data_IF_484393287457
#
_entry.id   IF_484393287457
#
_cell.length_a   1.000
_cell.length_b   1.000
_cell.length_c   1.000
_cell.angle_alpha   90.00
_cell.angle_beta   90.00
_cell.angle_gamma   90.00
#
_symmetry.space_group_name_H-M   'P 1'
#
loop_
_entity.id
_entity.type
_entity.pdbx_description
1 polymer ?
#
# COMPACT_ATOMS: atom_id res chain seq x y z
N UNK A 1 -9.41 5.18 -4.07
CA UNK A 1 -9.54 6.54 -3.71
C UNK A 1 -9.86 6.99 -2.11
N UNK A 2 -9.18 8.01 -1.37
CA UNK A 2 -9.35 8.08 -0.62
C UNK A 2 -10.01 9.42 -0.17
N UNK A 3 -10.88 9.14 0.91
CA UNK A 3 -12.40 10.12 0.94
C UNK A 3 -11.98 10.45 2.15
N UNK A 4 -12.54 11.94 2.31
CA UNK A 4 -13.02 12.68 3.65
C UNK A 4 -14.19 13.12 3.66
N UNK A 5 -14.99 13.00 4.81
CA UNK A 5 -16.00 13.66 5.32
C UNK A 5 -16.48 14.16 6.92
N UNK A 6 -16.34 15.53 6.80
CA UNK A 6 -16.26 16.19 7.60
C UNK A 6 -18.00 16.75 7.66
N UNK A 7 -18.35 16.75 8.72
CA UNK A 7 -19.95 17.56 9.41
C UNK A 7 -19.66 17.15 10.79
N UNK A 8 -19.94 18.56 11.56
CA UNK A 8 -20.23 18.64 13.28
C UNK A 8 -21.32 17.52 13.89
N UNK A 9 -22.47 17.71 13.37
CA UNK A 9 -23.46 17.16 13.53
C UNK A 9 -23.09 15.46 13.49
N UNK A 10 -23.18 14.09 14.18
CA UNK A 10 -22.90 13.05 14.04
C UNK A 10 -23.99 12.22 13.11
N UNK A 11 -24.74 12.51 13.33
CA UNK A 11 -26.39 12.29 13.19
C UNK A 11 -26.11 12.14 10.71
N UNK A 12 -25.67 13.35 10.59
CA UNK A 12 -25.57 14.11 9.56
C UNK A 12 -24.28 13.19 8.64
N UNK A 13 -22.97 13.25 9.90
CA UNK A 13 -21.86 12.76 9.44
C UNK A 13 -21.86 11.10 8.95
N UNK A 14 -23.03 10.18 9.82
CA UNK A 14 -23.00 8.94 9.28
C UNK A 14 -23.77 8.83 8.37
N UNK A 15 -24.91 9.35 8.06
CA UNK A 15 -25.41 9.44 7.09
C UNK A 15 -24.42 9.94 5.98
N UNK A 16 -23.94 10.64 5.59
CA UNK A 16 -22.81 10.97 4.24
C UNK A 16 -22.10 10.25 4.54
N UNK A 17 -21.59 9.38 5.38
CA UNK A 17 -20.77 8.33 5.05
C UNK A 17 -21.21 7.19 4.76
N UNK A 18 -22.28 6.73 4.78
CA UNK A 18 -23.30 5.64 4.46
C UNK A 18 -23.56 6.32 3.05
N UNK A 19 -23.83 7.27 2.69
CA UNK A 19 -23.96 7.56 0.99
C UNK A 19 -23.23 7.15 0.05
N UNK A 20 -21.84 8.08 0.88
CA UNK A 20 -20.40 8.22 0.05
C UNK A 20 -20.31 5.82 0.30
N UNK A 21 -20.26 5.54 1.32
CA UNK A 21 -19.95 3.89 1.01
C UNK A 21 -20.51 2.77 -0.39
N UNK A 22 -22.07 3.91 0.05
CA UNK A 22 -23.14 2.45 -1.26
C UNK A 22 -22.76 3.10 -2.46
N UNK A 23 -22.08 5.10 -3.01
CA UNK A 23 -22.07 5.49 -3.99
C UNK A 23 -20.55 4.76 -4.12
N UNK A 24 -19.45 4.12 -3.23
CA UNK A 24 -17.74 4.16 -3.83
C UNK A 24 -17.62 3.10 -2.86
N UNK A 25 -18.41 1.76 -2.86
CA UNK A 25 -18.25 0.31 -2.30
C UNK A 25 -16.44 0.53 -1.89
N UNK A 26 -15.48 0.84 -2.53
CA UNK A 26 -14.08 0.84 -2.94
C UNK A 26 -13.24 1.97 -2.26
N UNK A 27 -13.75 3.11 -1.50
CA UNK A 27 -13.36 3.85 -1.18
C UNK A 27 -13.06 3.75 -0.29
N UNK A 28 -11.86 4.77 0.66
CA UNK A 28 -11.17 4.41 1.30
C UNK A 28 -12.05 5.62 2.32
N UNK A 29 -13.00 5.67 3.36
CA UNK A 29 -13.38 6.72 4.06
C UNK A 29 -13.22 7.21 5.02
N UNK A 30 -12.51 8.59 5.82
CA UNK A 30 -12.59 8.64 6.63
C UNK A 30 -13.29 9.77 7.58
N UNK A 31 -14.34 9.53 8.63
CA UNK A 31 -14.94 10.98 8.61
C UNK A 31 -14.50 11.15 10.00
N UNK A 32 -14.62 12.73 10.19
CA UNK A 32 -14.35 13.75 11.09
C UNK A 32 -15.47 14.36 11.51
N UNK A 33 -15.31 14.64 12.81
CA UNK A 33 -16.85 15.76 13.52
C UNK A 33 -16.44 16.76 13.78
N UNK A 34 -14.80 17.51 13.13
CA UNK A 34 -14.63 18.41 13.35
C UNK A 34 -13.24 19.08 12.35
N UNK A 35 -13.54 20.34 12.11
CA UNK A 35 -11.97 21.00 11.10
C UNK A 35 -10.70 20.66 12.03
N UNK A 36 -10.73 20.45 13.00
CA UNK A 36 -9.46 20.40 13.59
C UNK A 36 -8.93 19.01 13.87
N UNK A 37 -9.86 18.21 13.68
CA UNK A 37 -9.38 16.60 13.89
C UNK A 37 -9.14 16.13 12.45
N UNK A 38 -9.54 16.59 11.87
CA UNK A 38 -9.08 16.43 10.35
C UNK A 38 -8.04 17.23 9.94
N UNK A 39 -7.79 18.53 10.23
CA UNK A 39 -5.92 18.77 10.58
C UNK A 39 -5.38 18.57 10.54
N UNK A 40 -5.69 17.81 12.29
CA UNK A 40 -4.19 17.06 13.20
C UNK A 40 -3.65 15.77 11.80
N UNK A 41 -5.30 15.03 11.55
CA UNK A 41 -5.01 13.64 10.68
C UNK A 41 -4.22 13.95 9.69
N UNK A 42 -4.30 15.04 9.51
CA UNK A 42 -3.47 15.52 7.95
C UNK A 42 -1.85 15.41 8.18
N UNK A 43 -2.11 16.45 9.37
CA UNK A 43 -0.39 16.87 9.34
C UNK A 43 0.52 15.40 10.18
N UNK A 44 -0.26 14.67 10.96
CA UNK A 44 0.15 13.05 11.32
C UNK A 44 0.34 12.37 10.72
N UNK A 45 -0.38 12.00 9.61
CA UNK A 45 -0.12 10.88 8.74
C UNK A 45 0.75 11.65 7.52
N UNK A 46 0.65 12.96 7.35
CA UNK A 46 1.53 13.54 6.13
C UNK A 46 0.99 12.99 4.77
N UNK A 47 -0.51 12.38 5.02
CA UNK A 47 -1.67 11.15 3.55
C UNK A 47 -2.44 12.81 3.31
N UNK A 48 -1.98 12.71 1.79
CA UNK A 48 -2.71 13.35 1.10
C UNK A 48 -4.61 13.07 0.75
N UNK A 49 -5.73 13.32 0.27
CA UNK A 49 -6.93 13.21 -0.26
C UNK A 49 -7.02 13.67 -1.63
N UNK A 50 -8.05 12.35 -1.73
CA UNK A 50 -8.66 12.65 -3.27
C UNK A 50 -9.95 13.63 -3.76
N UNK A 51 -11.03 13.40 -2.15
CA UNK A 51 -11.92 14.15 -2.36
C UNK A 51 -12.69 14.52 -1.01
N UNK A 52 -13.17 15.49 -1.07
CA UNK A 52 -13.09 15.77 0.34
C UNK A 52 -15.05 16.40 0.56
N UNK A 53 -15.98 15.97 1.20
CA UNK A 53 -17.23 16.16 1.14
C UNK A 53 -16.85 17.27 2.64
N UNK A 54 -17.42 18.45 2.78
CA UNK A 54 -17.75 19.35 4.03
C UNK A 54 -18.45 20.02 4.10
N UNK A 55 -18.85 19.69 5.54
CA UNK A 55 -20.30 20.66 5.73
C UNK A 55 -19.90 22.34 5.68
N UNK A 56 -20.68 23.03 5.09
CA UNK A 56 -20.09 24.33 5.21
C UNK A 56 -20.40 24.96 6.99
N UNK A 57 -21.30 24.83 7.56
CA UNK A 57 -21.99 25.34 8.85
C UNK A 57 -21.13 24.58 9.98
N UNK A 58 -19.73 24.51 10.12
CA UNK A 58 -18.69 24.02 11.48
C UNK A 58 -18.54 24.78 12.23
N UNK A 59 -19.23 24.57 13.78
CA UNK A 59 -18.29 25.16 15.08
C UNK A 59 -16.74 25.68 14.76
N UNK A 60 -15.92 26.77 15.08
CA UNK A 60 -15.04 27.10 15.31
C UNK A 60 -14.49 27.59 14.11
N UNK A 61 -14.37 26.79 12.79
CA UNK A 61 -14.31 26.41 11.67
C UNK A 61 -14.81 26.48 10.49
N UNK A 62 -15.65 26.85 10.09
CA UNK A 62 -16.39 27.17 8.52
C UNK A 62 -15.89 25.79 7.78
N UNK A 63 -16.51 25.03 7.17
CA UNK A 63 -15.94 24.19 6.15
C UNK A 63 -15.45 25.04 4.95
N UNK A 64 -15.83 26.28 4.58
CA UNK A 64 -15.04 27.09 3.46
C UNK A 64 -13.46 27.52 4.05
N UNK A 65 -13.43 27.96 5.24
CA UNK A 65 -12.32 28.38 6.07
C UNK A 65 -11.08 26.59 6.00
N UNK A 66 -11.57 25.76 6.18
CA UNK A 66 -11.30 24.32 6.02
C UNK A 66 -10.85 24.24 4.95
N UNK A 67 -11.89 24.36 3.80
CA UNK A 67 -11.52 24.19 2.32
C UNK A 67 -10.32 25.15 2.05
N UNK A 68 -9.76 25.84 2.33
CA UNK A 68 -8.75 27.10 1.97
C UNK A 68 -8.01 26.17 2.81
N UNK A 69 -7.77 25.92 3.68
CA UNK A 69 -6.42 24.97 4.55
C UNK A 69 -6.58 23.85 3.80
N UNK A 70 -7.04 23.08 3.36
CA UNK A 70 -7.29 21.87 2.68
C UNK A 70 -6.75 22.01 1.48
N UNK A 71 -6.67 23.36 0.54
CA UNK A 71 -6.30 23.59 -0.92
C UNK A 71 -4.72 23.80 -0.79
N UNK A 72 -4.33 24.30 -0.06
CA UNK A 72 -3.15 24.89 0.45
C UNK A 72 -2.18 23.28 0.51
N UNK A 73 -2.88 22.26 1.95
CA UNK A 73 -2.16 21.11 1.71
C UNK A 73 -2.25 20.53 0.78
N UNK A 74 -2.84 20.34 0.09
CA UNK A 74 -3.61 19.41 -1.05
C UNK A 74 -4.27 19.87 -2.24
N UNK A 75 -3.17 20.72 -3.08
CA UNK A 75 -4.17 21.82 -4.07
C UNK A 75 -5.09 20.66 -5.23
N UNK A 76 -4.88 19.50 -5.61
CA UNK A 76 -5.33 18.45 -6.49
C UNK A 76 -6.52 17.90 -5.92
N UNK A 77 -6.95 18.25 -4.09
CA UNK A 77 -8.07 17.47 -3.84
C UNK A 77 -9.23 18.07 -3.81
N UNK A 78 -9.96 17.39 -4.57
CA UNK A 78 -11.64 17.82 -4.76
C UNK A 78 -12.15 18.17 -3.74
N UNK A 79 -12.61 19.33 -3.31
CA UNK A 79 -13.56 19.66 -2.58
C UNK A 79 -15.12 19.72 -3.45
N UNK A 80 -16.18 19.10 -2.30
CA UNK A 80 -17.72 19.11 -2.79
C UNK A 80 -18.10 19.74 -1.40
N UNK A 81 -19.31 20.67 -1.37
CA UNK A 81 -19.63 21.22 -0.18
C UNK A 81 -20.81 20.68 -0.02
N UNK A 82 -21.64 20.37 1.26
CA UNK A 82 -22.86 19.96 2.07
C UNK A 82 -23.91 21.06 2.25
N UNK A 83 -24.94 21.68 1.72
CA UNK A 83 -25.53 22.85 2.19
C UNK A 83 -27.10 22.67 1.99
N UNK A 84 -27.62 23.57 2.78
CA UNK A 84 -29.15 23.28 2.79
C UNK A 84 -29.75 24.13 2.06
N UNK A 85 -29.18 25.48 1.60
CA UNK A 85 -29.50 25.92 0.80
C UNK A 85 -28.20 26.45 -0.17
N UNK A 86 -28.30 26.47 -1.70
CA UNK A 86 -27.42 26.95 -2.77
C UNK A 86 -27.33 28.57 -2.75
N UNK A 87 -26.42 29.08 -2.13
CA UNK A 87 -25.36 30.09 -2.43
C UNK A 87 -24.42 29.92 -3.12
N UNK A 88 -24.20 30.71 -4.14
CA UNK A 88 -23.09 31.02 -5.03
C UNK A 88 -21.97 31.44 -4.23
N UNK A 89 -20.89 29.91 -3.74
CA UNK A 89 -19.78 30.89 -2.93
C UNK A 89 -18.58 30.63 -4.32
N UNK A 90 -18.12 32.10 -4.02
CA UNK A 90 -17.11 32.18 -4.93
C UNK A 90 -15.85 31.47 -5.25
N UNK A 91 -15.67 30.36 -4.00
CA UNK A 91 -14.81 29.44 -3.84
C UNK A 91 -14.64 28.41 -5.22
N UNK A 92 -13.25 27.87 -5.93
CA UNK A 92 -13.25 27.02 -6.39
C UNK A 92 -13.56 25.64 -6.06
N UNK A 93 -14.67 25.52 -5.71
CA UNK A 93 -15.04 23.47 -5.06
C UNK A 93 -15.64 23.19 -6.20
N UNK A 94 -14.64 21.71 -6.32
CA UNK A 94 -15.29 20.85 -7.53
C UNK A 94 -16.97 20.32 -6.97
N UNK A 95 -17.65 20.93 -6.70
CA UNK A 95 -19.28 20.32 -6.48
C UNK A 95 -19.84 20.79 -5.32
N UNK A 96 -21.17 20.35 -5.69
CA UNK A 96 -21.80 21.20 -4.47
C UNK A 96 -23.29 20.19 -4.29
N UNK A 97 -23.51 19.57 -2.89
CA UNK A 97 -24.11 18.52 -2.66
C UNK A 97 -25.37 19.44 -1.94
N UNK A 98 -26.74 19.29 -2.17
CA UNK A 98 -27.91 19.70 -1.28
C UNK A 98 -28.30 18.82 -0.39
N UNK A 99 -28.18 18.98 0.95
CA UNK A 99 -28.88 18.24 1.89
C UNK A 99 -30.74 18.20 1.46
N UNK A 100 -31.05 17.14 2.21
CA UNK A 100 -30.33 15.58 2.59
C UNK A 100 -29.36 15.20 1.63
N UNK A 101 -28.22 14.84 1.96
CA UNK A 101 -27.71 14.13 0.93
C UNK A 101 -27.51 12.47 0.42
N UNK A 102 -28.13 12.54 -1.04
CA UNK A 102 -28.45 11.50 -1.61
C UNK A 102 -27.26 10.26 -2.17
N UNK A 103 -27.34 9.11 -2.26
CA UNK A 103 -26.32 8.15 -3.39
C UNK A 103 -26.01 8.66 -4.51
N UNK A 104 -27.12 9.08 -5.26
CA UNK A 104 -27.24 9.83 -6.53
C UNK A 104 -26.53 10.66 -6.58
N UNK A 105 -26.45 11.64 -5.87
CA UNK A 105 -25.82 12.98 -5.79
C UNK A 105 -24.66 13.09 -5.75
N UNK A 106 -23.75 12.03 -4.67
CA UNK A 106 -22.84 11.61 -4.80
C UNK A 106 -21.71 10.63 -5.58
N UNK A 107 -22.99 9.89 -6.17
CA UNK A 107 -22.21 9.22 -7.37
C UNK A 107 -22.30 10.48 -8.73
N UNK A 108 -23.34 11.47 -8.87
CA UNK A 108 -23.02 12.62 -9.77
C UNK A 108 -21.49 13.52 -9.47
N UNK A 109 -21.45 13.92 -8.19
CA UNK A 109 -20.13 14.79 -8.33
C UNK A 109 -19.37 13.98 -8.28
N UNK A 110 -19.25 12.48 -7.70
CA UNK A 110 -18.08 11.75 -8.35
C UNK A 110 -17.44 11.26 -9.38
N UNK A 111 -18.70 11.31 -10.52
CA UNK A 111 -17.98 11.33 -12.18
C UNK A 111 -17.55 13.16 -12.49
N UNK A 112 -17.86 14.08 -11.82
CA UNK A 112 -17.84 15.08 -12.15
C UNK A 112 -16.51 15.76 -11.46
N UNK A 113 -15.48 15.15 -10.94
CA UNK A 113 -14.36 15.29 -10.26
C UNK A 113 -13.62 16.37 -10.80
N UNK A 114 -13.09 17.57 -10.73
CA UNK A 114 -12.65 18.27 -11.58
C UNK A 114 -10.95 18.08 -11.84
N UNK A 115 -10.06 17.42 -10.92
CA UNK A 115 -8.78 16.40 -10.84
C UNK A 115 -9.77 15.02 -10.90
N UNK A 116 -9.10 14.28 -11.81
CA UNK A 116 -8.56 13.12 -11.59
C UNK A 116 -8.27 12.66 -10.94
N UNK A 117 -8.91 11.74 -9.92
CA UNK A 117 -8.71 10.71 -8.84
C UNK A 117 -7.53 9.68 -9.92
N UNK A 118 -6.22 10.54 -9.11
CA UNK A 118 -5.33 9.13 -9.13
C UNK A 118 -5.42 7.66 -8.77
N UNK A 119 -5.51 6.94 -9.70
CA UNK A 119 -6.05 5.69 -9.42
C UNK A 119 -4.83 4.83 -8.49
N UNK A 120 -4.59 5.71 -6.89
CA UNK A 120 -3.80 4.92 -6.16
C UNK A 120 -3.67 3.49 -6.41
N UNK A 121 -2.78 3.13 -6.59
CA UNK A 121 -2.77 1.61 -7.10
C UNK A 121 -2.80 0.88 -5.50
N UNK A 122 -3.60 -0.18 -5.43
CA UNK A 122 -3.77 -0.71 -4.25
C UNK A 122 -2.00 -0.87 -3.88
N UNK A 123 -2.08 -0.49 -2.17
CA UNK A 123 -0.67 -0.19 -1.81
C UNK A 123 0.31 -1.72 -2.11
N UNK A 124 0.32 -1.64 -3.07
CA UNK A 124 1.41 -3.16 -3.34
C UNK A 124 2.37 -3.40 -2.43
N UNK A 125 2.64 -4.88 -2.28
CA UNK A 125 3.95 -4.97 -1.64
C UNK A 125 5.26 -4.88 -2.47
N UNK A 126 6.20 -4.13 -2.10
CA UNK A 126 7.73 -3.65 -2.95
C UNK A 126 8.55 -4.60 -2.49
N UNK A 127 8.99 -5.46 -2.80
CA UNK A 127 10.40 -6.09 -2.39
C UNK A 127 11.57 -5.21 -3.20
N UNK A 128 12.55 -4.82 -2.55
CA UNK A 128 13.82 -4.52 -2.92
C UNK A 128 14.88 -5.67 -2.57
N UNK A 129 14.92 -6.00 -4.04
CA UNK A 129 16.03 -7.50 -3.39
C UNK A 129 17.53 -6.85 -3.71
N UNK A 130 18.16 -5.89 -4.66
CA UNK A 130 18.70 -5.18 -4.99
C UNK A 130 19.66 -4.54 -3.80
N UNK A 131 21.10 -4.46 -3.46
CA UNK A 131 21.61 -4.29 -2.55
C UNK A 131 20.73 -5.28 -0.94
N UNK A 132 20.28 -4.57 -0.25
CA UNK A 132 20.13 -4.84 1.26
C UNK A 132 18.61 -5.68 0.67
N UNK A 133 18.12 -6.65 1.06
CA UNK A 133 16.90 -7.03 0.97
C UNK A 133 15.94 -6.34 1.93
N UNK A 134 14.95 -5.89 0.97
CA UNK A 134 13.86 -4.71 2.21
C UNK A 134 12.69 -4.98 1.78
N UNK A 135 11.54 -4.82 2.21
CA UNK A 135 10.06 -4.73 2.00
C UNK A 135 9.33 -3.60 2.43
N UNK A 136 8.64 -3.02 1.35
CA UNK A 136 7.86 -1.77 1.76
C UNK A 136 6.16 -2.15 1.35
N UNK A 137 5.70 -1.28 1.87
CA UNK A 137 3.87 -1.27 1.93
C UNK A 137 3.39 0.02 1.80
N UNK A 138 2.82 0.38 1.11
CA UNK A 138 2.40 2.15 1.26
C UNK A 138 4.05 2.91 0.94
N UNK A 139 4.55 2.58 0.08
CA UNK A 139 6.20 3.28 0.81
C UNK A 139 6.60 3.56 1.98
N UNK A 140 6.07 2.60 3.08
CA UNK A 140 6.82 2.10 4.00
C UNK A 140 7.74 1.01 5.00
N UNK A 141 8.80 0.81 5.17
CA UNK A 141 9.03 -0.59 5.63
C UNK A 141 8.44 -1.27 6.33
N UNK A 142 8.40 -2.53 5.76
CA UNK A 142 7.43 -3.40 6.92
C UNK A 142 8.42 -4.22 7.99
N UNK A 143 7.58 -3.70 8.95
CA UNK A 143 8.51 -4.31 10.50
C UNK A 143 8.08 -6.14 10.47
N UNK A 144 9.29 -6.44 10.41
CA UNK A 144 9.04 -8.25 10.67
C UNK A 144 9.61 -8.43 12.48
N UNK A 145 8.96 -9.22 12.98
CA UNK A 145 9.05 -9.36 14.14
C UNK A 145 10.63 -10.22 14.85
N UNK A 146 10.70 -10.95 13.43
CA UNK A 146 12.03 -11.52 13.72
C UNK A 146 12.67 -11.25 12.34
N UNK A 147 14.12 -11.29 12.48
CA UNK A 147 14.96 -11.30 11.18
C UNK A 147 14.55 -12.68 10.46
N UNK A 148 15.22 -13.71 10.89
CA UNK A 148 14.76 -15.03 10.19
C UNK A 148 13.49 -15.20 9.53
N UNK A 149 12.18 -14.54 10.10
CA UNK A 149 11.26 -14.29 9.42
C UNK A 149 11.09 -13.27 7.95
N UNK A 150 11.98 -12.38 7.68
CA UNK A 150 12.67 -11.91 6.84
C UNK A 150 13.26 -12.40 6.09
N UNK A 151 14.39 -13.11 6.07
CA UNK A 151 15.48 -14.38 5.61
C UNK A 151 14.09 -14.97 5.14
N UNK A 152 13.46 -15.79 5.80
CA UNK A 152 12.63 -16.31 5.24
C UNK A 152 11.85 -16.05 3.98
N UNK A 153 10.94 -15.07 4.28
CA UNK A 153 10.83 -14.04 2.97
C UNK A 153 11.93 -14.31 1.84
N UNK A 154 12.62 -13.62 1.90
CA UNK A 154 13.79 -12.99 1.02
C UNK A 154 13.85 -14.54 0.09
N UNK A 155 14.46 -15.74 0.73
CA UNK A 155 14.49 -16.69 0.07
C UNK A 155 13.69 -17.27 -0.72
N UNK A 156 12.24 -17.22 -0.16
CA UNK A 156 11.01 -17.24 -0.84
C UNK A 156 11.04 -16.36 -2.12
N UNK A 157 11.13 -15.21 -2.21
CA UNK A 157 10.98 -14.27 -3.35
C UNK A 157 12.32 -14.89 -4.59
N UNK A 158 13.47 -15.24 -3.96
CA UNK A 158 14.66 -15.83 -4.53
C UNK A 158 14.18 -16.62 -5.61
N UNK A 159 13.48 -18.11 -4.61
CA UNK A 159 12.41 -18.76 -5.86
C UNK A 159 11.72 -18.48 -6.88
N UNK A 160 10.94 -17.40 -7.28
CA UNK A 160 10.40 -16.83 -8.28
C UNK A 160 8.83 -17.68 -8.27
N UNK A 161 8.73 -18.02 -6.91
CA UNK A 161 7.18 -19.00 -6.78
C UNK A 161 7.38 -20.91 -7.06
N UNK A 162 8.84 -21.06 -6.99
CA UNK A 162 9.34 -22.32 -6.85
C UNK A 162 8.75 -22.51 -5.43
N UNK A 163 8.18 -24.00 -5.46
CA UNK A 163 7.78 -24.23 -4.19
C UNK A 163 8.94 -24.85 -3.47
N UNK A 164 9.05 -24.66 -2.50
CA UNK A 164 10.33 -24.77 -1.38
C UNK A 164 9.82 -25.72 -0.15
N UNK A 165 10.67 -26.88 0.13
CA UNK A 165 10.24 -27.69 1.43
C UNK A 165 10.96 -27.61 2.42
N UNK A 166 10.19 -28.06 3.46
CA UNK A 166 11.37 -27.53 4.92
C UNK A 166 12.23 -28.12 5.26
N UNK A 167 12.52 -29.13 4.35
CA UNK A 167 13.95 -29.57 4.49
C UNK A 167 14.98 -28.59 3.82
N UNK A 168 14.40 -27.87 2.82
CA UNK A 168 15.14 -26.94 1.92
C UNK A 168 15.55 -25.97 2.67
N UNK A 169 13.97 -25.54 3.42
CA UNK A 169 14.43 -23.87 4.37
C UNK A 169 15.03 -24.25 5.20
N UNK A 170 15.15 -25.87 5.79
CA UNK A 170 16.01 -25.46 6.85
C UNK A 170 17.45 -25.88 6.58
N UNK A 171 17.79 -26.38 5.52
CA UNK A 171 19.35 -25.84 5.14
C UNK A 171 19.66 -24.95 4.91
N UNK A 172 19.00 -24.03 4.02
CA UNK A 172 19.32 -22.45 4.05
C UNK A 172 19.15 -21.75 5.38
N UNK A 173 18.17 -21.62 6.00
CA UNK A 173 18.13 -20.44 7.51
C UNK A 173 18.71 -21.56 8.68
N UNK A 174 19.31 -22.64 8.63
CA UNK A 174 20.35 -23.33 9.60
C UNK A 174 21.29 -23.80 9.39
N UNK A 175 22.07 -23.25 8.30
CA UNK A 175 23.63 -23.61 7.47
C UNK A 175 23.85 -24.28 8.60
N UNK A 176 24.37 -25.64 8.05
CA UNK A 176 25.42 -25.92 9.19
C UNK A 176 24.47 -27.24 10.30
N UNK A 177 23.45 -27.07 10.55
CA UNK A 177 22.61 -27.63 11.75
C UNK A 177 21.67 -29.05 11.04
N UNK A 178 21.38 -30.15 11.73
CA UNK A 178 20.62 -31.13 11.48
C UNK A 178 19.28 -30.62 11.49
N UNK A 179 18.43 -31.32 10.80
CA UNK A 179 17.11 -31.18 10.69
C UNK A 179 16.31 -31.79 11.89
N UNK A 180 16.32 -31.58 12.87
CA UNK A 180 15.46 -31.82 14.15
C UNK A 180 14.08 -31.50 14.55
N UNK A 181 13.06 -32.28 15.20
CA UNK A 181 11.94 -31.58 15.65
C UNK A 181 12.09 -30.19 16.31
N UNK A 182 12.97 -29.65 16.73
CA UNK A 182 13.12 -28.26 17.26
C UNK A 182 13.00 -27.44 16.02
N UNK A 183 13.81 -27.45 15.26
CA UNK A 183 14.34 -26.64 14.47
C UNK A 183 13.12 -26.73 13.41
N UNK A 184 12.36 -27.80 13.12
CA UNK A 184 11.18 -27.70 12.15
C UNK A 184 10.14 -26.98 13.06
N UNK A 185 9.89 -27.28 14.39
CA UNK A 185 9.10 -26.48 15.09
C UNK A 185 9.36 -24.91 14.99
N UNK A 186 10.81 -24.70 15.20
CA UNK A 186 11.12 -23.09 14.63
C UNK A 186 11.03 -22.41 13.47
N UNK A 187 10.79 -23.69 12.12
CA UNK A 187 10.57 -23.02 11.01
C UNK A 187 9.04 -22.46 10.75
N UNK A 188 8.42 -23.46 11.30
CA UNK A 188 6.82 -23.57 11.58
C UNK A 188 6.29 -22.21 12.14
N UNK A 189 7.43 -21.55 13.47
CA UNK A 189 6.71 -20.78 13.94
C UNK A 189 6.97 -19.34 13.17
N UNK A 190 8.33 -19.13 11.93
CA UNK A 190 8.72 -18.21 11.20
C UNK A 190 7.32 -18.60 10.49
N UNK A 191 7.21 -19.79 9.45
CA UNK A 191 5.80 -19.16 8.40
C UNK A 191 4.63 -19.04 8.79
N UNK A 192 4.12 -19.33 9.90
CA UNK A 192 3.28 -17.97 10.82
C UNK A 192 3.57 -16.89 10.99
N UNK A 193 4.70 -16.52 11.39
CA UNK A 193 4.68 -15.07 11.50
C UNK A 193 4.77 -14.84 10.08
N UNK A 194 5.47 -15.22 9.23
CA UNK A 194 5.32 -13.99 8.05
C UNK A 194 4.03 -14.07 7.77
N UNK A 195 3.05 -15.40 7.70
CA UNK A 195 2.01 -15.17 6.89
C UNK A 195 0.88 -13.82 8.00
N UNK A 196 1.21 -13.89 9.14
CA UNK A 196 0.55 -13.00 10.05
C UNK A 196 0.87 -12.09 9.53
N UNK A 197 2.36 -11.86 9.29
CA UNK A 197 3.09 -10.00 8.62
C UNK A 197 1.92 -9.80 7.91
N UNK A 198 1.88 -10.45 6.90
CA UNK A 198 1.37 -10.36 5.60
C UNK A 198 -0.17 -9.72 5.69
N UNK A 199 -0.85 -11.07 6.26
CA UNK A 199 -2.28 -10.97 6.31
C UNK A 199 -2.48 -9.19 7.14
N UNK A 200 -2.02 -9.05 7.79
CA UNK A 200 -2.04 -7.93 8.13
C UNK A 200 -1.65 -6.77 7.89
N UNK A 201 -1.18 -6.56 6.61
CA UNK A 201 -1.05 -5.90 5.39
C UNK A 201 -2.10 -6.05 4.35
N UNK A 202 -3.11 -7.22 4.70
CA UNK A 202 -3.89 -7.26 3.51
C UNK A 202 -3.42 -7.83 2.04
N UNK A 203 -2.17 -8.74 2.36
CA UNK A 203 -1.57 -9.43 1.51
C UNK A 203 -1.47 -10.46 1.99
N UNK A 204 -1.92 -11.32 2.40
CA UNK A 204 -1.68 -12.83 2.88
C UNK A 204 -1.81 -14.16 1.68
N UNK A 205 -2.58 -13.20 0.54
CA UNK A 205 -2.64 -14.16 -0.82
C UNK A 205 -1.70 -14.36 -1.73
N UNK A 206 0.23 -13.56 -1.12
CA UNK A 206 1.17 -13.52 -1.76
C UNK A 206 1.92 -15.06 -1.68
N UNK A 207 1.68 -15.76 -0.05
CA UNK A 207 2.40 -17.03 0.29
C UNK A 207 0.87 -18.19 -0.40
N UNK A 208 1.75 -18.83 -1.23
CA UNK A 208 0.89 -20.23 -1.49
C UNK A 208 1.61 -21.14 -0.60
N UNK A 209 0.88 -22.24 0.15
CA UNK A 209 0.81 -23.64 0.90
C UNK A 209 0.23 -24.43 -0.01
N UNK A 210 1.13 -25.45 -0.51
CA UNK A 210 0.19 -26.93 -0.46
C UNK A 210 1.10 -28.09 -0.25
N UNK A 211 0.38 -28.67 0.28
CA UNK A 211 0.59 -29.91 1.12
C UNK A 211 2.09 -29.50 2.22
N UNK A 212 3.28 -29.88 1.55
CA UNK A 212 4.26 -30.00 2.35
C UNK A 212 5.14 -28.77 1.52
N UNK A 213 4.77 -27.82 0.77
CA UNK A 213 5.85 -26.75 -0.22
C UNK A 213 5.16 -25.88 0.24
N UNK A 214 6.04 -24.57 0.18
CA UNK A 214 5.94 -22.97 0.81
C UNK A 214 6.41 -22.50 -0.66
N UNK A 215 5.79 -21.43 -1.10
CA UNK A 215 5.94 -20.46 -2.12
C UNK A 215 6.00 -19.35 -1.93
N UNK A 216 6.33 -17.67 -2.97
CA UNK A 216 5.59 -16.95 -3.12
C UNK A 216 4.88 -17.02 -4.35
N UNK A 217 3.80 -16.05 -4.60
CA UNK A 217 3.03 -15.79 -5.85
C UNK A 217 3.81 -14.42 -6.25
N UNK A 218 4.67 -14.55 -7.61
CA UNK A 218 5.20 -13.40 -7.97
C UNK A 218 4.52 -12.37 -8.52
N UNK A 219 3.10 -12.84 -8.98
CA UNK A 219 2.73 -11.78 -9.89
C UNK A 219 1.85 -11.02 -8.63
N UNK A 220 1.73 -11.13 -7.37
CA UNK A 220 1.65 -10.05 -6.54
C UNK A 220 2.52 -9.45 -5.57
N UNK A 221 3.94 -9.77 -5.95
CA UNK A 221 4.86 -8.99 -5.69
C UNK A 221 5.44 -8.24 -7.05
N UNK A 222 5.70 -6.83 -6.13
CA UNK A 222 5.97 -5.71 -7.19
C UNK A 222 7.93 -6.09 -6.56
N UNK A 223 8.62 -6.57 -7.35
CA UNK A 223 10.23 -6.82 -7.07
C UNK A 223 10.74 -6.26 -8.30
N UNK A 224 12.02 -5.04 -7.84
CA UNK A 224 13.19 -4.87 -8.76
C UNK A 224 14.16 -6.15 -9.30
N UNK A 225 14.11 -7.13 -8.92
CA UNK A 225 14.61 -8.86 -8.99
C UNK A 225 13.52 -9.22 -10.42
N UNK A 226 12.59 -9.29 -10.30
CA UNK A 226 11.62 -9.55 -10.69
C UNK A 226 11.22 -9.00 -12.45
N UNK A 227 11.82 -7.60 -12.36
CA UNK A 227 11.47 -6.69 -13.24
C UNK A 227 13.01 -6.79 -13.99
N UNK A 228 14.08 -6.95 -13.65
CA UNK A 228 15.09 -6.86 -14.35
C UNK A 228 15.16 -8.54 -15.20
N UNK A 229 14.80 -9.32 -14.53
CA UNK A 229 14.61 -10.60 -15.30
C UNK A 229 13.07 -10.55 -16.42
N UNK A 230 12.52 -9.60 -16.40
CA UNK A 230 11.58 -9.43 -17.34
C UNK A 230 11.99 -8.60 -18.38
N UNK A 231 13.52 -8.18 -17.99
CA UNK A 231 14.06 -6.99 -18.88
C UNK A 231 14.01 -5.52 -18.59
N UNK A 232 13.46 -5.12 -17.81
CA UNK A 232 13.11 -3.53 -17.33
C UNK A 232 14.36 -3.20 -17.34
N UNK A 233 14.47 -2.35 -18.39
CA UNK A 233 15.68 -1.09 -18.71
C UNK A 233 16.22 -0.03 -17.42
N UNK A 234 14.84 0.18 -16.45
CA UNK A 234 15.28 0.41 -15.87
C UNK A 234 16.05 -0.01 -14.56
N UNK A 235 15.46 -1.04 -14.16
CA UNK A 235 16.10 -1.99 -13.43
C UNK A 235 17.17 -2.45 -13.13
N UNK A 236 17.64 -3.16 -15.05
CA UNK A 236 19.23 -3.46 -15.80
C UNK A 236 20.31 -2.11 -15.46
N UNK A 237 19.72 -0.54 -15.25
CA UNK A 237 20.19 0.28 -14.88
C UNK A 237 20.87 0.56 -13.38
N UNK A 238 19.76 0.34 -12.59
CA UNK A 238 20.07 0.72 -11.24
C UNK A 238 20.68 -0.63 -10.49
N UNK A 239 20.65 -2.08 -10.76
CA UNK A 239 21.52 -2.75 -10.63
C UNK A 239 23.02 -2.36 -10.15
N UNK A 240 23.46 -2.85 -9.15
CA UNK A 240 25.39 -2.36 -9.18
C UNK A 240 26.00 -3.83 -8.44
N UNK A 241 25.66 -4.73 -9.26
CA UNK A 241 25.98 -6.22 -8.94
C UNK A 241 26.16 -6.49 -7.52
N UNK A 242 24.72 -5.92 -6.92
CA UNK A 242 24.68 -6.31 -5.28
C UNK A 242 23.24 -6.95 -5.70
N UNK A 243 23.17 -7.86 -4.54
CA UNK A 243 21.69 -8.77 -4.04
C UNK A 243 21.90 -9.77 -3.03
N UNK A 244 20.72 -9.13 -2.79
CA UNK A 244 20.59 -9.96 -0.99
C UNK A 244 21.56 -9.40 -0.13
N UNK A 245 22.89 -8.60 0.15
CA UNK A 245 23.78 -8.67 0.53
C UNK A 245 23.62 -8.93 1.67
N UNK A 246 22.29 -9.00 2.75
CA UNK A 246 22.36 -9.33 3.88
C UNK A 246 22.31 -10.90 4.21
N UNK A 247 22.20 -11.87 3.10
CA UNK A 247 21.82 -12.79 3.27
C UNK A 247 23.28 -13.85 1.98
N UNK A 248 23.84 -14.83 2.94
CA UNK A 248 25.11 -15.43 2.30
C UNK A 248 24.76 -16.65 1.16
N UNK A 249 23.43 -17.44 0.87
CA UNK A 249 23.23 -17.90 0.47
C UNK A 249 22.31 -17.27 -0.96
N UNK A 250 22.31 -15.80 -1.30
CA UNK A 250 22.01 -15.28 -2.33
C UNK A 250 23.22 -14.85 -2.96
N UNK A 251 24.73 -15.34 -2.83
CA UNK A 251 25.64 -15.15 -3.91
C UNK A 251 25.80 -16.08 -5.29
N UNK A 252 25.10 -17.17 -5.32
CA UNK A 252 24.54 -18.26 -6.22
C UNK A 252 23.92 -17.30 -7.24
N UNK A 253 22.74 -16.38 -6.64
CA UNK A 253 21.83 -15.75 -7.55
C UNK A 253 23.00 -14.25 -8.24
N UNK A 254 23.51 -14.16 -7.33
CA UNK A 254 24.35 -13.01 -7.51
C UNK A 254 24.77 -13.11 -9.43
N UNK A 255 26.18 -14.22 -8.84
CA UNK A 255 26.84 -14.82 -9.96
C UNK A 255 26.19 -15.26 -10.93
N UNK A 256 24.52 -15.43 -11.04
CA UNK A 256 23.86 -15.95 -12.07
C UNK A 256 23.54 -14.46 -12.82
N UNK A 257 22.99 -13.30 -12.40
CA UNK A 257 23.04 -12.08 -12.53
C UNK A 257 23.78 -11.48 -12.86
N UNK A 258 25.24 -10.88 -12.63
CA UNK A 258 26.11 -10.18 -12.93
C UNK A 258 26.73 -11.35 -14.39
N UNK A 259 26.84 -12.65 -15.13
CA UNK A 259 26.39 -12.93 -15.81
C UNK A 259 25.71 -12.73 -16.97
N UNK A 260 24.31 -12.49 -16.56
CA UNK A 260 23.67 -11.92 -17.87
C UNK A 260 23.62 -10.74 -17.87
N UNK A 261 23.73 -9.79 -17.10
CA UNK A 261 24.30 -8.35 -17.04
C UNK A 261 25.58 -7.94 -18.69
N UNK A 262 26.69 -9.18 -18.29
CA UNK A 262 27.46 -9.14 -19.01
C UNK A 262 27.69 -9.59 -20.63
N UNK A 263 26.28 -10.42 -20.61
CA UNK A 263 25.61 -10.75 -22.32
C UNK A 263 24.63 -9.48 -23.02
N UNK A 264 24.30 -9.01 -22.31
CA UNK A 264 23.22 -7.31 -22.41
C UNK A 264 23.95 -6.53 -23.57
N UNK A 265 25.40 -6.29 -23.24
CA UNK A 265 25.98 -5.24 -23.86
C UNK A 265 26.76 -5.50 -24.99
N UNK A 266 26.78 -6.97 -25.26
CA UNK A 266 27.78 -7.44 -26.28
C UNK A 266 26.84 -7.62 -27.65
N UNK A 267 25.77 -7.04 -27.70
CA UNK A 267 24.30 -7.79 -28.46
C UNK A 267 23.95 -5.72 -29.00
N UNK A 268 24.94 -4.74 -29.48
CA UNK A 268 24.61 -3.18 -29.30
C UNK A 268 25.69 -3.05 -31.12
#
# INVERSE_FOLDING_TARGET
MRIIAADDEALMLDMLTDRIRQACPQGEIHPFSSARRLLAWLEETGEGFDVAFLDIEMPGMSGIALAQRLKELCPRGNLIFSQYMAEPFQLHASGYIRKPVTVKAVEEELRNLRYPVQERAAPTLRVQAFGNFEVFYGGRPVHFSRSRTKELFAYLIDRRGAGSTMGELISILWEGRLDTPSIRSQLRSLITDLRTTLQGLGQGAIIIKKRDLIAVDPERVDCDYYRFLAGDRREANAFRGEYMSNYSWAETTLGALTRKEGQGETGS
#
